data_IF_803180076119
#
_entry.id   IF_803180076119
#
_cell.length_a   1.000
_cell.length_b   1.000
_cell.length_c   1.000
_cell.angle_alpha   90.00
_cell.angle_beta   90.00
_cell.angle_gamma   90.00
#
_symmetry.space_group_name_H-M   'P 1'
#
loop_
_entity.id
_entity.type
_entity.pdbx_description
1 polymer ?
#
# COMPACT_ATOMS: atom_id res chain seq x y z
N UNK A 1 21.83 22.07 -17.22
CA UNK A 1 21.66 22.44 -16.12
C UNK A 1 20.98 23.97 -15.51
N UNK A 2 20.22 23.70 -14.97
CA UNK A 2 19.29 25.38 -14.17
C UNK A 2 20.19 26.37 -14.47
N UNK A 3 20.27 27.30 -15.28
CA UNK A 3 20.52 29.20 -15.38
C UNK A 3 20.62 29.32 -14.02
N UNK A 4 21.43 30.22 -13.47
CA UNK A 4 21.55 31.07 -12.93
C UNK A 4 20.44 32.32 -12.67
N UNK A 5 20.25 32.39 -13.74
CA UNK A 5 18.76 33.27 -14.10
C UNK A 5 17.35 32.72 -13.49
N UNK A 6 17.22 31.30 -13.62
CA UNK A 6 16.31 30.44 -13.05
C UNK A 6 15.81 30.68 -11.84
N UNK A 7 17.35 30.17 -11.22
CA UNK A 7 17.47 30.17 -9.26
C UNK A 7 16.89 31.71 -9.14
N UNK A 8 17.51 32.74 -9.77
CA UNK A 8 17.11 34.32 -8.74
C UNK A 8 15.22 34.93 -9.41
N UNK A 9 15.05 33.83 -10.81
CA UNK A 9 13.58 34.17 -11.12
C UNK A 9 12.93 33.62 -9.72
N UNK A 10 13.29 32.18 -9.30
CA UNK A 10 12.54 31.45 -8.42
C UNK A 10 12.88 32.09 -6.73
N UNK A 11 13.94 32.56 -6.30
CA UNK A 11 13.65 33.37 -5.49
C UNK A 11 13.06 34.53 -5.05
N UNK A 12 12.95 35.51 -6.54
CA UNK A 12 12.10 36.68 -6.01
C UNK A 12 10.85 35.85 -6.06
N UNK A 13 9.83 34.79 -6.87
CA UNK A 13 8.95 34.12 -6.58
C UNK A 13 8.14 33.60 -5.16
N UNK A 14 9.42 33.31 -4.86
CA UNK A 14 9.12 32.62 -3.20
C UNK A 14 9.06 33.87 -2.04
N UNK A 15 10.15 34.48 -2.16
CA UNK A 15 10.09 35.92 -1.27
C UNK A 15 8.40 36.56 -1.77
N UNK A 16 7.92 36.99 -2.78
CA UNK A 16 6.96 37.36 -3.11
C UNK A 16 5.44 36.38 -2.50
N UNK A 17 5.65 35.58 -3.05
CA UNK A 17 4.54 34.38 -1.87
C UNK A 17 4.40 34.64 -0.57
N UNK A 18 5.47 34.43 0.02
CA UNK A 18 5.42 34.59 1.27
C UNK A 18 5.61 35.90 2.06
N UNK A 19 5.56 36.74 1.55
CA UNK A 19 5.65 38.49 1.65
C UNK A 19 3.96 38.54 1.45
N UNK A 20 3.28 38.40 0.72
CA UNK A 20 1.75 38.41 0.69
C UNK A 20 0.82 38.22 1.63
N UNK A 21 1.64 36.83 2.45
CA UNK A 21 1.11 36.06 3.57
C UNK A 21 2.03 37.30 4.92
N UNK A 22 2.16 38.69 5.06
CA UNK A 22 3.11 39.19 5.95
C UNK A 22 4.10 37.89 6.76
N UNK A 23 4.58 36.75 5.95
CA UNK A 23 6.09 36.50 6.14
C UNK A 23 7.02 36.60 5.58
N UNK A 24 8.17 36.59 6.19
CA UNK A 24 9.74 36.53 5.94
C UNK A 24 10.46 35.47 5.38
N UNK A 25 11.53 35.00 4.51
CA UNK A 25 11.65 33.54 4.91
C UNK A 25 13.48 34.41 5.23
N UNK A 26 14.33 33.91 5.92
CA UNK A 26 15.37 33.76 6.63
C UNK A 26 16.12 33.19 5.05
N UNK A 27 17.97 34.27 5.30
CA UNK A 27 18.94 33.18 4.27
C UNK A 27 18.97 31.98 3.84
N UNK A 28 19.23 31.41 5.00
CA UNK A 28 19.01 29.50 5.25
C UNK A 28 17.70 29.47 4.40
N UNK A 29 17.17 29.75 5.10
CA UNK A 29 15.42 29.02 4.36
C UNK A 29 15.22 29.33 3.20
N UNK A 30 15.29 30.40 2.21
CA UNK A 30 15.68 30.80 1.41
C UNK A 30 16.20 29.58 0.47
N UNK A 31 17.46 29.50 0.95
CA UNK A 31 18.43 28.79 0.07
C UNK A 31 18.28 27.45 0.30
N UNK A 32 17.67 26.76 0.91
CA UNK A 32 17.25 25.50 1.17
C UNK A 32 15.85 25.23 0.41
N UNK A 33 14.83 26.15 0.36
CA UNK A 33 13.88 26.55 -0.59
C UNK A 33 13.72 26.36 -1.67
N UNK A 34 14.89 27.20 -2.81
CA UNK A 34 15.52 26.97 -3.59
C UNK A 34 15.98 25.80 -4.54
N UNK A 35 16.55 24.88 -3.08
CA UNK A 35 17.17 23.38 -3.61
C UNK A 35 16.32 22.48 -3.90
N UNK A 36 14.97 22.69 -3.00
CA UNK A 36 13.82 21.56 -3.03
C UNK A 36 12.95 21.95 -4.39
N UNK A 37 12.95 23.55 -4.28
CA UNK A 37 11.94 23.78 -5.61
C UNK A 37 12.25 23.74 -6.87
N UNK A 38 13.76 23.89 -7.27
CA UNK A 38 14.16 24.31 -8.16
C UNK A 38 13.97 22.79 -9.19
N UNK A 39 13.77 21.43 -8.66
CA UNK A 39 13.42 20.32 -9.26
C UNK A 39 12.04 20.17 -9.14
N UNK A 40 11.20 20.98 -9.07
CA UNK A 40 9.83 21.12 -9.57
C UNK A 40 9.32 22.25 -10.84
N UNK A 41 8.53 21.52 -11.86
CA UNK A 41 8.07 22.38 -12.99
C UNK A 41 6.81 23.52 -12.18
N UNK A 42 7.22 24.48 -12.94
CA UNK A 42 6.28 26.01 -12.79
C UNK A 42 5.18 25.92 -12.52
N UNK A 43 4.16 24.77 -12.91
CA UNK A 43 2.95 24.69 -12.07
C UNK A 43 3.05 24.39 -10.37
N UNK A 44 3.89 23.10 -10.61
CA UNK A 44 3.59 22.14 -9.36
C UNK A 44 4.86 23.38 -8.25
N UNK A 45 5.82 23.72 -8.46
CA UNK A 45 6.70 24.72 -7.62
C UNK A 45 5.59 25.85 -6.75
N UNK A 46 4.88 26.00 -7.95
CA UNK A 46 3.44 27.21 -7.05
C UNK A 46 2.15 26.17 -6.29
N UNK A 47 1.87 24.93 -6.89
CA UNK A 47 1.33 24.39 -5.67
C UNK A 47 2.05 24.23 -4.78
N UNK A 48 3.00 23.41 -4.52
CA UNK A 48 4.38 23.17 -3.38
C UNK A 48 4.09 24.59 -2.46
N UNK A 49 4.76 25.57 -3.08
CA UNK A 49 5.02 26.98 -2.54
C UNK A 49 3.85 27.18 -1.47
N UNK A 50 2.24 27.04 -2.05
CA UNK A 50 1.15 27.19 -1.17
C UNK A 50 0.43 26.53 -0.28
N UNK A 51 0.71 24.91 -0.73
CA UNK A 51 0.99 24.33 0.65
C UNK A 51 2.03 24.41 1.58
N UNK A 52 2.94 24.44 1.15
CA UNK A 52 3.93 24.76 2.53
C UNK A 52 3.85 26.10 3.26
N UNK A 53 3.18 27.06 2.60
CA UNK A 53 2.47 28.26 3.38
C UNK A 53 1.09 27.88 4.23
N UNK A 54 0.86 27.16 3.67
CA UNK A 54 -0.93 26.55 4.67
C UNK A 54 -0.08 25.62 5.56
N UNK A 55 0.70 24.74 5.48
CA UNK A 55 1.05 23.76 6.85
C UNK A 55 1.95 25.02 7.66
N UNK A 56 2.76 25.76 7.10
CA UNK A 56 3.37 26.89 8.15
C UNK A 56 2.09 27.71 8.93
N UNK A 57 1.18 28.18 8.29
CA UNK A 57 -0.48 28.80 8.91
C UNK A 57 -0.78 28.06 10.07
N UNK A 58 -0.52 27.02 9.28
CA UNK A 58 -1.50 25.57 10.80
C UNK A 58 -0.22 25.56 12.46
N UNK A 59 1.11 25.50 11.87
CA UNK A 59 2.50 25.30 12.52
C UNK A 59 2.21 26.87 12.91
N UNK A 60 1.66 27.39 14.31
CA UNK A 60 2.10 28.92 14.80
C UNK A 60 3.30 28.94 14.88
N UNK A 61 3.82 29.78 14.21
CA UNK A 61 4.75 30.29 13.51
C UNK A 61 5.38 31.33 14.53
N UNK A 62 6.69 31.17 15.18
CA UNK A 62 7.11 31.93 16.17
C UNK A 62 7.34 33.44 16.25
N UNK A 63 7.24 33.63 14.88
CA UNK A 63 7.04 35.14 14.49
C UNK A 63 6.92 35.13 13.06
N UNK A 64 7.07 36.60 12.44
CA UNK A 64 6.97 36.92 10.77
C UNK A 64 8.01 36.68 10.35
N UNK A 65 9.50 36.19 10.97
CA UNK A 65 10.29 35.69 10.16
C UNK A 65 10.77 33.96 10.19
N UNK A 66 10.59 33.26 9.55
CA UNK A 66 10.71 32.06 9.18
C UNK A 66 12.35 31.43 9.19
N UNK A 67 12.52 31.20 10.47
CA UNK A 67 14.02 30.08 10.53
C UNK A 67 14.09 29.22 9.85
N UNK A 68 15.34 28.37 9.71
CA UNK A 68 15.26 27.09 8.91
C UNK A 68 14.84 26.01 9.59
N UNK A 69 14.74 25.88 10.52
CA UNK A 69 13.93 24.61 11.00
C UNK A 69 12.59 25.04 11.42
N UNK A 70 11.91 26.16 11.21
CA UNK A 70 10.19 26.35 10.67
C UNK A 70 10.06 25.94 9.80
N UNK A 71 10.72 26.74 8.62
CA UNK A 71 10.84 25.83 6.97
C UNK A 71 10.93 24.59 6.71
N UNK A 72 11.87 23.52 7.35
CA UNK A 72 12.29 22.51 7.15
C UNK A 72 11.22 21.70 7.74
N UNK A 73 10.80 22.29 8.96
CA UNK A 73 9.67 21.05 9.38
C UNK A 73 8.22 21.53 8.76
N UNK A 74 8.01 22.11 8.51
CA UNK A 74 6.82 22.32 7.24
C UNK A 74 6.99 21.98 5.80
N UNK A 75 8.36 21.74 5.58
CA UNK A 75 8.92 21.00 4.36
C UNK A 75 8.31 19.04 4.61
N UNK A 76 9.06 18.48 5.01
CA UNK A 76 9.09 17.28 6.14
C UNK A 76 7.31 16.81 6.25
N UNK A 77 7.02 17.73 6.88
CA UNK A 77 5.07 17.60 7.04
C UNK A 77 4.95 17.38 5.59
N UNK A 78 5.08 18.09 4.83
CA UNK A 78 4.52 18.59 3.70
C UNK A 78 4.72 17.32 2.97
N UNK A 79 6.12 16.62 2.92
CA UNK A 79 6.45 15.11 2.16
C UNK A 79 5.42 14.42 3.16
N UNK A 80 5.64 14.31 4.76
CA UNK A 80 4.48 13.27 4.64
C UNK A 80 3.47 13.34 5.13
N UNK A 81 2.72 14.24 4.38
CA UNK A 81 1.34 14.27 4.07
C UNK A 81 0.72 14.06 2.68
N UNK A 82 2.39 14.05 1.57
CA UNK A 82 1.85 13.44 0.61
C UNK A 82 1.76 12.04 0.57
N UNK A 83 2.21 11.10 1.50
CA UNK A 83 2.20 10.00 1.73
C UNK A 83 0.87 9.44 2.79
N UNK A 84 0.44 10.47 3.37
CA UNK A 84 -1.06 10.37 4.26
C UNK A 84 -2.26 10.13 3.28
N UNK A 85 -2.14 9.09 2.42
CA UNK A 85 -3.29 8.50 2.43
C UNK A 85 -3.61 7.99 3.73
N UNK A 86 -4.67 8.53 4.31
CA UNK A 86 -4.55 8.12 5.94
C UNK A 86 -4.27 6.81 5.94
N UNK A 87 -3.45 6.66 6.78
CA UNK A 87 -3.26 5.35 7.04
C UNK A 87 -4.61 4.46 7.73
N UNK A 88 -4.98 4.06 6.86
CA UNK A 88 -5.94 3.21 6.96
C UNK A 88 -5.77 2.50 8.42
N UNK A 89 -6.32 2.55 9.97
CA UNK A 89 -6.35 1.40 11.04
C UNK A 89 -6.65 0.39 10.81
N UNK A 90 -7.21 0.26 9.21
CA UNK A 90 -8.13 -1.21 8.84
C UNK A 90 -8.32 -1.13 7.80
N UNK A 91 -7.26 -2.31 7.05
CA UNK A 91 -7.31 -2.64 5.50
C UNK A 91 -8.01 -3.56 5.56
N UNK A 92 -8.94 -3.58 4.45
CA UNK A 92 -10.31 -4.25 3.73
C UNK A 92 -9.68 -5.32 2.63
N UNK A 93 -9.41 -5.80 2.89
CA UNK A 93 -9.02 -6.90 1.43
C UNK A 93 -10.43 -7.67 1.15
N UNK A 94 -10.20 -7.11 -0.44
CA UNK A 94 -11.10 -7.24 -1.16
C UNK A 94 -10.87 -8.51 -2.25
N UNK A 95 -11.77 -9.23 -2.29
CA UNK A 95 -11.42 -10.78 -2.57
C UNK A 95 -11.40 -10.92 -4.46
N UNK A 96 -11.53 -9.83 -4.86
CA UNK A 96 -11.92 -9.54 -6.13
C UNK A 96 -10.90 -9.18 -6.40
N UNK A 97 -10.01 -8.24 -6.01
CA UNK A 97 -8.33 -7.43 -5.93
C UNK A 97 -7.81 -7.88 -5.69
N UNK A 98 -7.21 -8.71 -4.81
CA UNK A 98 -6.09 -9.53 -4.23
C UNK A 98 -5.62 -10.58 -5.77
N UNK A 99 -4.48 -10.30 -5.81
CA UNK A 99 -3.73 -11.16 -6.67
C UNK A 99 -4.09 -12.89 -6.41
N UNK A 100 -4.69 -13.40 -7.46
CA UNK A 100 -4.44 -15.22 -7.64
C UNK A 100 -3.25 -15.42 -6.95
N UNK A 101 -2.86 -16.64 -6.04
CA UNK A 101 -1.98 -17.00 -6.24
C UNK A 101 -2.02 -18.84 -6.39
N UNK A 102 -1.02 -19.61 -6.87
CA UNK A 102 -0.91 -21.19 -7.13
C UNK A 102 0.19 -21.58 -6.36
N UNK A 103 0.43 -22.77 -5.78
CA UNK A 103 1.47 -23.18 -5.37
C UNK A 103 2.53 -23.95 -6.95
N UNK A 104 3.43 -23.27 -6.84
CA UNK A 104 4.81 -24.57 -7.63
C UNK A 104 4.94 -25.36 -6.80
N UNK A 105 5.06 -26.36 -7.19
CA UNK A 105 5.57 -27.88 -6.86
C UNK A 105 7.13 -27.98 -6.70
N UNK A 106 7.45 -27.04 -8.21
CA UNK A 106 8.94 -27.62 -8.24
C UNK A 106 10.22 -26.51 -7.62
N UNK A 107 9.15 -25.39 -7.45
CA UNK A 107 10.26 -23.95 -6.50
C UNK A 107 10.10 -24.45 -4.94
N UNK A 108 8.97 -25.31 -4.55
CA UNK A 108 8.12 -25.15 -3.26
C UNK A 108 7.60 -23.47 -2.79
N UNK A 109 7.20 -22.74 -3.45
CA UNK A 109 6.92 -21.17 -3.88
C UNK A 109 5.45 -20.99 -3.89
N UNK A 110 4.59 -20.29 -3.34
CA UNK A 110 3.62 -19.32 -3.86
C UNK A 110 4.08 -18.27 -4.68
N UNK A 111 3.11 -18.68 -6.21
CA UNK A 111 3.82 -17.74 -7.37
C UNK A 111 2.04 -17.35 -7.67
N UNK A 112 2.43 -15.34 -8.10
CA UNK A 112 1.29 -14.80 -8.38
C UNK A 112 0.78 -15.63 -9.75
N UNK A 113 -0.50 -15.65 -10.18
CA UNK A 113 -0.80 -16.27 -11.42
C UNK A 113 -2.02 -15.20 -11.53
N UNK A 114 -2.15 -14.57 -13.30
CA UNK A 114 -2.84 -13.98 -13.55
C UNK A 114 -4.37 -14.58 -14.01
N UNK A 115 -5.19 -13.85 -14.00
CA UNK A 115 -6.64 -14.12 -14.03
C UNK A 115 -7.52 -13.53 -13.06
N UNK A 116 -8.77 -13.05 -13.47
CA UNK A 116 -9.79 -12.25 -12.94
C UNK A 116 -10.42 -13.24 -11.72
N UNK A 117 -10.52 -12.94 -10.84
CA UNK A 117 -11.54 -13.39 -9.63
C UNK A 117 -12.90 -13.47 -10.56
N UNK A 118 -13.70 -14.47 -10.40
CA UNK A 118 -15.31 -14.46 -10.78
C UNK A 118 -16.14 -15.04 -9.40
N UNK A 119 -17.11 -13.92 -9.64
CA UNK A 119 -18.23 -14.76 -8.73
C UNK A 119 -18.84 -16.13 -8.45
N UNK A 120 -18.91 -16.35 -9.97
CA UNK A 120 -18.90 -17.99 -10.14
C UNK A 120 -17.93 -18.60 -10.42
N UNK A 121 -18.07 -19.82 -9.85
CA UNK A 121 -16.93 -20.78 -10.06
C UNK A 121 -17.45 -21.68 -11.45
N UNK A 122 -16.73 -22.24 -12.29
CA UNK A 122 -16.71 -23.43 -12.99
C UNK A 122 -16.69 -25.17 -12.09
N UNK A 123 -17.09 -25.99 -12.71
CA UNK A 123 -16.82 -27.59 -12.29
C UNK A 123 -15.38 -27.82 -12.24
N UNK A 124 -14.79 -27.39 -13.27
CA UNK A 124 -13.45 -27.58 -13.53
C UNK A 124 -12.21 -26.65 -12.45
N UNK A 125 -12.82 -25.64 -11.83
CA UNK A 125 -12.27 -24.59 -10.53
C UNK A 125 -12.62 -25.68 -9.37
N UNK A 126 -13.75 -26.38 -9.32
CA UNK A 126 -13.98 -27.12 -8.00
C UNK A 126 -12.79 -28.55 -7.82
N UNK A 127 -12.60 -28.87 -8.55
CA UNK A 127 -11.63 -30.21 -9.08
C UNK A 127 -10.08 -29.16 -8.89
N UNK A 128 -10.19 -28.06 -9.84
CA UNK A 128 -8.35 -27.68 -9.67
C UNK A 128 -8.50 -27.08 -7.68
N UNK A 129 -9.49 -26.70 -7.07
CA UNK A 129 -9.14 -26.10 -5.84
C UNK A 129 -9.02 -27.55 -5.57
N UNK A 130 -9.53 -28.98 -5.12
CA UNK A 130 -9.07 -29.92 -4.37
C UNK A 130 -7.65 -30.39 -4.47
N UNK A 131 -7.45 -30.38 -5.69
CA UNK A 131 -6.03 -30.91 -6.09
C UNK A 131 -4.89 -30.00 -5.52
N UNK A 132 -4.87 -28.02 -5.69
CA UNK A 132 -3.89 -26.90 -4.89
C UNK A 132 -4.22 -27.33 -3.90
N UNK A 133 -5.18 -27.63 -3.04
CA UNK A 133 -5.46 -27.97 -1.67
C UNK A 133 -4.88 -29.37 -1.17
N UNK A 134 -4.65 -30.44 -1.70
CA UNK A 134 -3.54 -31.64 -1.34
C UNK A 134 -2.44 -31.26 -1.60
N UNK A 135 -2.11 -30.60 -2.62
CA UNK A 135 -0.64 -30.71 -2.47
C UNK A 135 -0.07 -29.43 -1.83
N UNK A 136 -0.37 -28.82 -1.49
CA UNK A 136 -0.14 -27.81 0.11
C UNK A 136 -0.34 -28.70 1.34
N UNK A 137 -1.21 -29.79 1.50
CA UNK A 137 -1.21 -30.70 2.49
C UNK A 137 -0.01 -31.69 2.42
N UNK A 138 0.20 -32.44 1.36
CA UNK A 138 1.62 -33.39 1.19
C UNK A 138 2.55 -32.25 1.28
N UNK A 139 2.87 -31.29 0.60
CA UNK A 139 3.78 -29.98 1.26
C UNK A 139 4.56 -29.86 2.90
N UNK A 140 3.31 -29.33 3.44
CA UNK A 140 3.06 -29.60 4.43
C UNK A 140 3.86 -31.22 5.34
N UNK A 141 2.99 -31.99 4.96
CA UNK A 141 4.06 -33.54 5.52
C UNK A 141 4.95 -33.48 5.11
N UNK A 142 5.53 -33.38 4.04
CA UNK A 142 6.81 -33.44 3.44
C UNK A 142 7.92 -33.08 4.64
N UNK A 143 7.23 -31.67 4.77
CA UNK A 143 8.31 -30.55 5.62
C UNK A 143 8.53 -31.36 7.34
N UNK A 144 6.79 -31.81 7.87
CA UNK A 144 7.03 -32.19 9.09
C UNK A 144 7.40 -34.17 9.30
N UNK A 145 7.45 -34.65 7.91
CA UNK A 145 8.61 -35.88 8.34
C UNK A 145 9.85 -35.79 9.08
N UNK A 146 10.07 -35.09 8.74
CA UNK A 146 11.46 -34.93 9.39
C UNK A 146 11.39 -35.10 11.25
N UNK A 147 10.45 -34.97 11.41
CA UNK A 147 10.26 -34.55 12.92
C UNK A 147 8.89 -35.44 13.65
N UNK A 148 8.17 -36.29 12.98
CA UNK A 148 6.93 -37.34 13.90
C UNK A 148 6.11 -37.42 13.12
N UNK A 149 6.46 -38.63 11.89
CA UNK A 149 5.23 -38.97 11.07
C UNK A 149 3.94 -39.40 11.87
N UNK A 150 3.99 -40.21 12.94
CA UNK A 150 2.22 -40.26 13.44
C UNK A 150 1.27 -39.73 13.47
N UNK A 151 1.31 -38.45 13.81
CA UNK A 151 0.28 -37.45 14.11
C UNK A 151 -0.12 -36.67 12.72
N UNK A 152 0.53 -37.01 11.72
CA UNK A 152 0.39 -36.77 10.15
C UNK A 152 -1.20 -37.65 9.70
N UNK A 153 -0.53 -38.32 10.15
CA UNK A 153 -1.35 -40.05 9.32
C UNK A 153 -2.88 -39.97 10.25
N UNK A 154 -2.68 -39.45 11.60
CA UNK A 154 -4.10 -39.12 12.12
C UNK A 154 -4.79 -38.21 11.83
N UNK A 155 -4.22 -36.66 11.42
CA UNK A 155 -5.19 -35.50 11.07
C UNK A 155 -5.75 -35.34 10.05
N UNK A 156 -4.92 -36.04 8.85
CA UNK A 156 -5.27 -36.85 7.50
C UNK A 156 -6.38 -37.57 7.53
N UNK A 157 -6.37 -38.63 8.36
CA UNK A 157 -7.79 -39.31 8.19
C UNK A 157 -9.25 -38.37 8.76
N UNK A 158 -9.06 -37.73 9.80
CA UNK A 158 -10.05 -36.94 10.13
C UNK A 158 -10.24 -35.84 8.88
N UNK A 159 -9.58 -35.16 8.51
CA UNK A 159 -9.56 -34.04 7.45
C UNK A 159 -10.38 -34.97 6.31
N UNK A 160 -10.26 -36.17 5.52
CA UNK A 160 -11.15 -36.83 4.51
C UNK A 160 -12.12 -36.90 5.67
N UNK A 161 -12.64 -37.80 6.19
CA UNK A 161 -13.78 -37.87 6.42
C UNK A 161 -14.86 -36.83 7.00
N UNK A 162 -14.70 -35.88 7.47
CA UNK A 162 -15.06 -34.53 7.25
C UNK A 162 -15.66 -34.11 6.06
N UNK A 163 -15.14 -34.24 4.71
CA UNK A 163 -15.26 -33.91 3.41
C UNK A 163 -16.31 -35.15 2.84
N UNK A 164 -16.76 -36.40 3.49
CA UNK A 164 -17.42 -37.14 3.21
C UNK A 164 -18.96 -37.00 4.17
N UNK A 165 -19.05 -36.26 5.22
CA UNK A 165 -20.24 -35.95 5.85
C UNK A 165 -21.16 -34.89 5.37
N UNK A 166 -20.24 -34.06 4.27
CA UNK A 166 -21.18 -33.21 3.96
C UNK A 166 -21.92 -33.17 2.47
N UNK A 167 -21.94 -34.18 2.04
CA UNK A 167 -22.17 -34.63 0.11
C UNK A 167 -23.52 -35.23 1.04
N UNK A 168 -23.75 -36.10 1.95
CA UNK A 168 -25.04 -36.62 3.05
C UNK A 168 -26.09 -35.91 2.92
N UNK A 169 -26.25 -34.56 3.37
CA UNK A 169 -26.71 -33.78 3.62
C UNK A 169 -28.04 -33.00 3.19
N UNK A 170 -27.88 -32.62 1.65
CA UNK A 170 -28.57 -32.01 0.51
C UNK A 170 -29.76 -33.06 -0.17
N UNK A 171 -30.16 -33.76 0.38
CA UNK A 171 -31.83 -34.44 -0.75
C UNK A 171 -32.46 -35.11 0.61
N UNK A 172 -33.29 -34.33 0.92
CA UNK A 172 -34.89 -34.81 1.40
C UNK A 172 -35.53 -33.68 1.54
N UNK A 173 -36.72 -33.29 0.39
CA UNK A 173 -37.71 -32.48 0.90
C UNK A 173 -38.71 -32.09 -0.24
N UNK A 174 -40.09 -32.37 -0.50
CA UNK A 174 -40.50 -32.46 -1.69
C UNK A 174 -41.41 -31.16 -2.05
N UNK A 175 -40.99 -31.08 -3.76
CA UNK A 175 -42.38 -30.66 -4.40
C UNK A 175 -42.95 -31.10 -5.09
N UNK A 176 -44.41 -30.63 -4.59
CA UNK A 176 -45.73 -31.41 -5.58
C UNK A 176 -46.61 -30.13 -6.07
N UNK A 177 -46.89 -30.21 -6.94
CA UNK A 177 -47.78 -29.41 -7.93
C UNK A 177 -49.23 -29.09 -7.30
#
# INVERSE_FOLDING_TARGET
MPTDSDVEKLRKQVRKAFQMRALTVSKEAMEYAVEILIKLEGEERIRWINKVISMLSKQKASGPVLSFNEFRSAVTECVSNHSSKQESLIHVIDLFTVPRLRYDEQRKVLVVVDGQASVVGQSADARNLYRERLKLVVQVSENFVGENSLAIVQLLSFMSLRSLSISSGLYSGPFQM
#
